data_IF_580567144658
#
_entry.id   IF_580567144658
#
_cell.length_a   1.000
_cell.length_b   1.000
_cell.length_c   1.000
_cell.angle_alpha   90.00
_cell.angle_beta   90.00
_cell.angle_gamma   90.00
#
_symmetry.space_group_name_H-M   'P 1'
#
loop_
_entity.id
_entity.type
_entity.pdbx_description
1 polymer ?
#
# COMPACT_ATOMS: atom_id res chain seq x y z
N UNK A 1 14.33 -5.62 7.16
CA UNK A 1 14.61 -5.89 5.61
C UNK A 1 13.44 -5.95 5.00
N UNK A 2 13.36 -5.27 3.54
CA UNK A 2 12.57 -4.75 2.43
C UNK A 2 12.62 -5.88 1.99
N UNK A 3 11.17 -6.39 1.90
CA UNK A 3 10.43 -7.40 0.96
C UNK A 3 10.49 -7.13 -0.49
N UNK A 4 10.84 -7.41 -1.50
CA UNK A 4 11.35 -6.96 -2.69
C UNK A 4 10.18 -7.90 -3.71
N UNK A 5 9.01 -7.38 -4.03
CA UNK A 5 8.22 -8.04 -4.47
C UNK A 5 7.63 -7.57 -6.51
N UNK A 6 6.98 -8.31 -7.04
CA UNK A 6 6.54 -7.42 -8.21
C UNK A 6 5.75 -6.48 -8.20
N UNK A 7 4.94 -6.35 -6.73
CA UNK A 7 3.85 -5.39 -6.51
C UNK A 7 4.69 -3.93 -5.83
N UNK A 8 5.91 -4.44 -5.44
CA UNK A 8 6.59 -3.18 -4.76
C UNK A 8 7.60 -2.56 -6.09
N UNK A 9 7.91 -3.40 -7.00
CA UNK A 9 8.69 -2.59 -8.37
C UNK A 9 7.91 -1.82 -9.15
N UNK A 10 6.51 -2.50 -9.36
CA UNK A 10 5.43 -1.95 -10.31
C UNK A 10 5.04 -0.61 -9.58
N UNK A 11 5.02 -0.32 -8.30
CA UNK A 11 4.32 1.00 -7.73
C UNK A 11 5.09 1.84 -6.84
N UNK A 12 6.48 1.14 -6.75
CA UNK A 12 8.08 2.17 -6.07
C UNK A 12 7.42 2.15 -4.98
N UNK A 13 6.53 1.32 -3.81
CA UNK A 13 6.44 1.44 -2.37
C UNK A 13 7.73 0.54 -2.02
N UNK A 14 7.81 0.83 -0.47
CA UNK A 14 8.88 0.51 0.23
C UNK A 14 8.35 -1.60 0.61
N UNK A 15 6.99 -1.54 1.48
CA UNK A 15 6.48 -3.20 1.57
C UNK A 15 5.63 -3.26 0.48
N UNK A 16 5.17 -4.97 0.47
CA UNK A 16 4.57 -5.49 -0.45
C UNK A 16 3.05 -5.31 0.08
N UNK A 17 2.47 -3.94 0.91
CA UNK A 17 1.26 -4.20 1.23
C UNK A 17 0.85 -2.65 1.20
N UNK A 18 -0.82 -2.90 0.51
CA UNK A 18 -1.62 -1.82 0.01
C UNK A 18 -2.32 -1.59 0.72
N UNK A 19 -3.06 -0.02 1.43
CA UNK A 19 -4.28 -0.17 1.75
C UNK A 19 -5.82 -0.35 0.28
N UNK A 20 -6.55 -1.05 0.83
CA UNK A 20 -7.58 -1.25 0.03
C UNK A 20 -8.37 -0.49 0.32
N UNK A 21 -9.54 -0.25 -0.73
CA UNK A 21 -10.42 0.78 -0.79
C UNK A 21 -11.82 -0.02 0.67
N UNK A 22 -12.02 1.28 1.41
CA UNK A 22 -12.64 0.93 2.42
C UNK A 22 -13.57 2.50 2.60
N UNK A 23 -14.96 1.83 2.35
CA UNK A 23 -16.48 2.68 2.28
C UNK A 23 -17.10 3.22 3.65
N UNK A 24 -16.75 4.49 3.49
CA UNK A 24 -17.37 5.23 4.64
C UNK A 24 -15.99 5.49 5.83
N UNK A 25 -14.95 4.82 5.73
CA UNK A 25 -13.68 5.25 6.44
C UNK A 25 -12.26 4.87 6.61
N UNK A 26 -12.26 5.21 5.04
CA UNK A 26 -11.13 5.66 3.93
C UNK A 26 -10.96 7.17 4.07
N UNK A 27 -10.40 7.71 5.42
CA UNK A 27 -10.18 8.86 5.52
C UNK A 27 -8.85 9.26 5.15
N UNK A 28 -8.30 10.60 5.03
CA UNK A 28 -7.32 10.84 4.28
C UNK A 28 -6.19 10.82 5.43
N UNK A 29 -6.74 10.79 6.40
CA UNK A 29 -5.51 10.55 7.41
C UNK A 29 -5.44 9.03 7.80
N UNK A 30 -5.64 8.08 7.20
CA UNK A 30 -5.15 6.44 7.10
C UNK A 30 -4.33 6.29 5.37
N UNK A 31 -4.17 7.47 4.76
CA UNK A 31 -3.57 7.23 4.00
C UNK A 31 -2.10 8.20 4.22
#
# INVERSE_FOLDING_TARGET
>A
MVLRTRITEMLGIEHPIVQGGMQSVGYAELA
#
